data_IF_762173013733
#
_entry.id   IF_762173013733
#
_cell.length_a   1.000
_cell.length_b   1.000
_cell.length_c   1.000
_cell.angle_alpha   90.00
_cell.angle_beta   90.00
_cell.angle_gamma   90.00
#
_symmetry.space_group_name_H-M   'P 1'
#
loop_
_entity.id
_entity.type
_entity.pdbx_description
1 polymer ?
#
# COMPACT_ATOMS: atom_id res chain seq x y z
N UNK A 1 14.03 -30.91 36.05
CA UNK A 1 14.85 -30.97 34.55
C UNK A 1 13.66 -29.87 33.51
N UNK A 2 13.70 -28.67 33.58
CA UNK A 2 14.97 -27.76 33.20
C UNK A 2 15.65 -27.35 31.98
N UNK A 3 14.91 -26.95 31.26
CA UNK A 3 15.12 -27.03 29.66
C UNK A 3 14.53 -25.35 29.61
N UNK A 4 15.83 -24.57 30.43
CA UNK A 4 16.05 -23.16 30.05
C UNK A 4 16.59 -22.78 28.85
N UNK A 5 15.60 -22.30 27.66
CA UNK A 5 16.05 -21.78 26.73
C UNK A 5 16.12 -20.50 26.96
N UNK A 6 17.75 -19.72 26.76
CA UNK A 6 18.41 -19.03 26.94
C UNK A 6 17.89 -17.98 26.26
N UNK A 7 17.30 -16.96 26.94
CA UNK A 7 17.26 -15.35 26.45
C UNK A 7 18.06 -14.85 25.44
N UNK A 8 17.59 -15.64 24.14
CA UNK A 8 18.79 -14.48 22.85
C UNK A 8 17.95 -13.28 22.27
N UNK A 9 18.32 -12.49 23.39
CA UNK A 9 17.69 -10.99 22.90
C UNK A 9 18.04 -10.33 21.40
N UNK A 10 17.66 -11.36 20.55
CA UNK A 10 17.78 -11.07 19.35
C UNK A 10 17.12 -9.59 19.20
N UNK A 11 18.10 -8.81 18.47
CA UNK A 11 17.77 -7.06 18.59
C UNK A 11 16.16 -6.78 17.31
N UNK A 12 15.28 -7.05 17.63
CA UNK A 12 14.03 -6.80 17.40
C UNK A 12 13.92 -6.06 16.18
N UNK A 13 15.03 -5.54 15.58
CA UNK A 13 14.47 -5.13 13.82
C UNK A 13 14.44 -5.68 12.95
N UNK A 14 12.70 -5.93 13.01
CA UNK A 14 12.65 -6.84 11.59
C UNK A 14 13.51 -6.54 10.17
N UNK A 15 14.34 -7.68 9.65
CA UNK A 15 14.81 -7.25 8.28
C UNK A 15 14.13 -6.30 7.60
N UNK A 16 12.99 -6.19 7.52
CA UNK A 16 12.21 -5.16 6.68
C UNK A 16 12.28 -3.77 7.16
N UNK A 17 12.31 -3.61 8.43
CA UNK A 17 12.11 -2.54 8.97
C UNK A 17 13.80 -1.81 8.92
N UNK A 18 14.44 -2.70 9.47
CA UNK A 18 15.90 -2.14 8.70
C UNK A 18 16.43 -2.09 7.52
N UNK A 19 15.69 -2.47 6.45
CA UNK A 19 16.04 -2.13 4.66
C UNK A 19 15.30 -0.78 4.85
N UNK A 20 14.08 -0.60 4.97
CA UNK A 20 13.26 0.64 4.91
C UNK A 20 14.17 1.88 5.37
N UNK A 21 14.55 2.08 6.87
CA UNK A 21 15.95 2.55 7.24
C UNK A 21 16.56 3.12 6.72
N UNK A 22 17.54 1.87 6.14
CA UNK A 22 18.78 1.88 4.91
C UNK A 22 18.04 2.59 3.88
N UNK A 23 16.84 2.23 3.50
CA UNK A 23 16.56 3.36 1.85
C UNK A 23 16.44 4.27 2.43
N UNK A 24 15.85 5.01 3.70
CA UNK A 24 15.70 5.98 3.57
C UNK A 24 16.60 7.08 4.18
N UNK A 25 18.01 6.89 4.65
CA UNK A 25 19.23 7.13 4.67
C UNK A 25 19.49 7.24 3.72
N UNK A 26 20.13 6.44 2.86
CA UNK A 26 20.44 6.00 1.58
C UNK A 26 20.33 7.20 0.90
N UNK A 27 18.69 7.12 0.44
CA UNK A 27 18.01 7.66 -0.24
C UNK A 27 18.09 9.38 -0.12
N UNK A 28 18.07 9.96 1.02
CA UNK A 28 18.25 10.97 1.16
C UNK A 28 19.69 11.65 1.74
N UNK A 29 21.17 11.02 1.70
CA UNK A 29 22.36 11.35 1.57
C UNK A 29 22.90 11.13 0.40
N UNK A 30 23.11 9.62 -0.13
CA UNK A 30 23.64 9.14 -1.45
C UNK A 30 23.14 9.35 -2.57
N UNK A 31 21.71 8.77 -2.49
CA UNK A 31 21.03 9.17 -3.70
C UNK A 31 20.90 10.23 -5.18
N UNK A 32 20.89 11.30 -3.95
CA UNK A 32 21.15 12.74 -4.88
C UNK A 32 22.12 12.82 -5.56
N UNK A 33 22.95 11.90 -5.59
CA UNK A 33 24.61 12.43 -6.08
C UNK A 33 24.53 11.09 -7.22
N UNK A 34 23.88 9.87 -7.06
CA UNK A 34 23.82 8.65 -8.02
C UNK A 34 23.11 8.37 -8.52
N UNK A 35 21.65 9.55 -8.73
CA UNK A 35 20.55 9.02 -9.11
C UNK A 35 20.66 8.36 -10.88
N UNK A 36 21.46 9.13 -11.24
CA UNK A 36 21.43 8.90 -12.39
C UNK A 36 22.11 7.61 -13.40
N UNK A 37 22.85 7.18 -12.37
CA UNK A 37 22.98 5.74 -12.62
C UNK A 37 22.12 5.14 -11.75
N UNK A 38 21.46 5.17 -10.88
CA UNK A 38 20.37 4.01 -10.15
C UNK A 38 18.70 4.65 -10.71
N UNK A 39 18.91 5.35 -10.92
CA UNK A 39 16.97 5.63 -11.38
C UNK A 39 16.47 4.31 -12.08
N UNK A 40 17.02 3.91 -13.48
CA UNK A 40 16.60 2.84 -14.05
C UNK A 40 16.71 1.53 -13.34
N UNK A 41 17.24 0.77 -12.01
CA UNK A 41 16.99 -0.39 -11.16
C UNK A 41 16.33 0.00 -10.41
N UNK A 42 15.83 1.45 -10.01
CA UNK A 42 14.58 1.76 -9.22
C UNK A 42 13.10 1.44 -9.55
N UNK A 43 13.56 2.44 -10.99
CA UNK A 43 11.96 1.90 -11.81
C UNK A 43 12.03 0.27 -12.22
N UNK A 44 12.85 -0.34 -12.23
CA UNK A 44 12.57 -1.73 -12.37
C UNK A 44 12.37 -2.45 -11.42
N UNK A 45 12.98 -2.23 -10.18
CA UNK A 45 12.38 -2.75 -8.94
C UNK A 45 10.97 -2.73 -8.47
N UNK A 46 10.76 -1.19 -8.41
CA UNK A 46 9.28 -0.69 -8.19
C UNK A 46 8.08 -1.11 -9.64
N UNK A 47 8.30 -1.26 -10.95
CA UNK A 47 7.26 -1.43 -11.94
C UNK A 47 7.37 -3.19 -11.85
N UNK A 48 8.71 -3.89 -12.27
CA UNK A 48 8.95 -5.07 -12.62
C UNK A 48 8.81 -6.16 -11.09
N UNK A 49 9.79 -5.85 -10.49
CA UNK A 49 9.82 -6.98 -9.18
C UNK A 49 9.13 -6.89 -8.49
N UNK A 50 8.33 -5.59 -8.00
CA UNK A 50 7.19 -6.12 -7.30
C UNK A 50 5.85 -6.02 -7.83
N UNK A 51 5.44 -6.11 -8.86
CA UNK A 51 4.54 -6.52 -9.92
C UNK A 51 4.93 -8.22 -9.84
N UNK A 52 5.87 -9.07 -10.07
CA UNK A 52 6.33 -10.48 -10.19
C UNK A 52 5.57 -10.49 -8.19
N UNK A 53 6.10 -10.13 -7.39
CA UNK A 53 6.29 -10.17 -5.88
C UNK A 53 4.75 -10.54 -5.72
N UNK A 54 3.51 -9.42 -6.01
CA UNK A 54 2.19 -9.65 -6.16
C UNK A 54 1.83 -10.97 -6.79
N UNK A 55 2.56 -10.99 -8.18
CA UNK A 55 1.45 -12.65 -9.06
C UNK A 55 2.13 -13.77 -8.25
N UNK A 56 3.67 -13.78 -8.16
CA UNK A 56 3.95 -14.91 -7.02
C UNK A 56 3.29 -15.06 -6.03
N UNK A 57 2.79 -13.76 -5.08
CA UNK A 57 2.12 -13.80 -3.75
C UNK A 57 0.68 -14.64 -3.93
N UNK A 58 -0.10 -13.81 -5.09
CA UNK A 58 -0.91 -14.41 -5.85
C UNK A 58 -1.33 -16.00 -6.21
N UNK A 59 0.02 -16.71 -6.68
CA UNK A 59 0.07 -17.63 -6.94
C UNK A 59 0.40 -18.90 -5.63
N UNK A 60 0.71 -17.86 -4.45
CA UNK A 60 0.90 -19.03 -3.21
C UNK A 60 -0.49 -18.82 -2.25
N UNK A 61 -1.22 -17.89 -2.72
CA UNK A 61 -2.69 -17.55 -2.04
C UNK A 61 -3.28 -19.12 -2.57
N UNK A 62 -3.98 -20.12 -1.42
CA UNK A 62 -5.11 -20.78 -2.01
C UNK A 62 -5.95 -20.26 -2.31
N UNK A 63 -6.74 -21.14 -3.05
CA UNK A 63 -8.61 -21.06 -3.48
C UNK A 63 -9.10 -20.96 -2.26
N UNK A 64 -8.44 -22.04 -1.06
CA UNK A 64 -9.12 -22.55 -0.19
C UNK A 64 -9.31 -21.17 1.33
N UNK A 65 -7.96 -20.74 1.06
CA UNK A 65 -7.86 -19.20 1.86
C UNK A 65 -8.39 -18.21 1.67
N UNK A 66 -8.74 -17.73 -0.03
CA UNK A 66 -9.75 -16.76 -0.20
C UNK A 66 -10.96 -17.44 0.07
N UNK A 67 -11.30 -18.61 -0.18
CA UNK A 67 -12.54 -19.00 0.37
C UNK A 67 -13.45 -19.42 1.67
N UNK A 68 -12.27 -19.24 2.24
CA UNK A 68 -12.50 -19.18 4.11
C UNK A 68 -12.59 -17.46 4.44
N UNK A 69 -11.98 -16.66 4.48
CA UNK A 69 -12.31 -14.98 4.39
C UNK A 69 -13.68 -14.93 3.42
N UNK A 70 -14.02 -15.38 2.34
CA UNK A 70 -15.43 -15.15 1.77
C UNK A 70 -15.70 -13.93 1.67
N UNK A 71 -17.21 -14.10 1.24
CA UNK A 71 -17.56 -12.72 0.87
C UNK A 71 -17.79 -11.50 1.72
N UNK A 72 -17.51 -12.23 3.67
CA UNK A 72 -17.36 -11.23 4.74
C UNK A 72 -16.37 -10.59 4.69
N UNK A 73 -14.82 -11.25 4.00
CA UNK A 73 -13.73 -9.99 3.87
C UNK A 73 -13.74 -9.45 2.53
N UNK A 74 -14.45 -9.38 1.95
CA UNK A 74 -14.76 -8.32 0.25
C UNK A 74 -15.62 -7.15 1.03
N UNK A 75 -16.78 -7.61 1.82
CA UNK A 75 -17.13 -6.42 2.20
C UNK A 75 -16.82 -5.54 3.13
N UNK A 76 -16.57 -6.12 4.23
CA UNK A 76 -15.49 -5.74 5.05
C UNK A 76 -14.56 -4.45 4.47
N UNK A 77 -13.72 -4.92 3.34
CA UNK A 77 -12.76 -4.53 2.31
C UNK A 77 -13.25 -3.54 1.81
N UNK A 78 -14.59 -3.54 1.07
CA UNK A 78 -15.07 -2.45 0.66
C UNK A 78 -15.79 -1.65 1.32
N UNK A 79 -16.40 -1.76 2.58
CA UNK A 79 -17.12 -0.96 3.42
C UNK A 79 -15.42 0.12 4.35
N UNK A 80 -14.03 -0.77 4.52
CA UNK A 80 -13.78 0.24 5.37
C UNK A 80 -12.38 0.84 3.95
N UNK A 81 -12.41 0.59 3.14
CA UNK A 81 -11.84 1.31 1.65
C UNK A 81 -12.53 2.64 1.48
N UNK A 82 -14.45 2.49 1.72
CA UNK A 82 -14.96 3.50 0.79
C UNK A 82 -15.14 4.46 2.12
N UNK A 83 -15.14 4.32 3.18
CA UNK A 83 -15.24 4.97 4.38
C UNK A 83 -13.75 5.66 4.67
N UNK A 84 -12.88 4.96 4.44
CA UNK A 84 -11.41 5.55 5.07
C UNK A 84 -11.55 6.53 3.73
N UNK A 85 -11.27 6.39 2.55
CA UNK A 85 -11.25 7.37 1.63
C UNK A 85 -12.49 8.70 1.71
N UNK A 86 -13.26 8.03 1.89
CA UNK A 86 -14.40 9.63 2.07
C UNK A 86 -14.19 10.04 3.13
N UNK A 87 -13.56 9.59 4.35
CA UNK A 87 -13.11 10.23 5.38
C UNK A 87 -12.06 11.07 5.16
N UNK A 88 -10.68 10.61 4.69
CA UNK A 88 -9.53 11.09 4.19
C UNK A 88 -9.95 12.31 3.14
N UNK A 89 -10.46 12.54 2.36
CA UNK A 89 -11.37 13.13 1.42
C UNK A 89 -11.93 14.51 2.44
N UNK A 90 -13.24 13.95 2.84
CA UNK A 90 -13.52 15.09 4.16
C UNK A 90 -13.00 16.00 4.84
N UNK A 91 -12.62 15.20 6.16
CA UNK A 91 -11.53 15.60 6.26
C UNK A 91 -10.51 16.14 6.05
N UNK A 92 -9.92 15.57 4.97
CA UNK A 92 -8.62 16.59 4.31
C UNK A 92 -8.94 17.67 3.80
N UNK A 93 -10.11 18.18 3.13
CA UNK A 93 -10.82 19.34 2.81
C UNK A 93 -11.38 20.28 3.17
N UNK A 94 -12.14 19.36 4.06
CA UNK A 94 -13.15 20.07 5.09
C UNK A 94 -12.26 20.80 6.40
N UNK A 95 -11.62 20.23 7.12
CA UNK A 95 -11.02 20.70 8.51
C UNK A 95 -9.77 20.71 8.34
N UNK A 96 -8.70 20.22 7.56
CA UNK A 96 -7.35 20.49 7.12
C UNK A 96 -7.16 21.20 6.34
N UNK A 97 -7.95 21.83 5.38
CA UNK A 97 -8.00 22.82 4.81
C UNK A 97 -7.08 22.14 3.29
N UNK A 98 -6.75 21.00 3.27
CA UNK A 98 -5.74 20.36 1.80
C UNK A 98 -6.72 20.16 0.81
N UNK A 99 -5.37 20.38 -0.47
CA UNK A 99 -5.78 20.57 -1.93
C UNK A 99 -6.64 18.73 -2.08
N UNK A 100 -7.08 19.31 -3.29
CA UNK A 100 -8.41 17.84 -3.62
C UNK A 100 -7.06 16.84 -4.52
N UNK A 101 -5.94 17.31 -5.16
CA UNK A 101 -5.05 16.23 -5.11
C UNK A 101 -4.59 15.29 -4.03
N UNK A 102 -3.90 16.18 -3.63
CA UNK A 102 -2.73 15.54 -2.12
C UNK A 102 -4.30 15.01 -1.45
N UNK A 103 -5.91 15.36 -1.06
CA UNK A 103 -6.59 14.42 0.04
C UNK A 103 -6.72 13.26 -0.99
N UNK A 104 -6.86 13.16 -1.85
CA UNK A 104 -7.48 12.16 -2.50
C UNK A 104 -5.45 10.87 -3.29
N UNK A 105 -4.87 11.06 -3.14
CA UNK A 105 -3.05 10.40 -2.95
C UNK A 105 -3.49 9.76 -1.24
N UNK A 106 -3.45 10.75 -0.17
CA UNK A 106 -3.54 10.40 0.65
C UNK A 106 -4.55 9.13 1.09
N UNK A 107 -5.92 9.81 0.74
CA UNK A 107 -6.87 8.84 0.98
C UNK A 107 -6.71 7.32 -0.09
N UNK A 108 -6.77 7.41 -1.22
CA UNK A 108 -6.04 6.02 -1.76
C UNK A 108 -5.11 5.04 -1.19
N UNK A 109 -3.91 6.12 -0.77
CA UNK A 109 -2.53 5.55 -0.21
C UNK A 109 -3.35 4.86 0.87
N UNK A 110 -4.40 5.48 2.00
CA UNK A 110 -4.72 4.69 3.17
C UNK A 110 -5.40 4.60 3.31
N UNK A 111 -6.60 4.10 2.39
CA UNK A 111 -7.50 2.98 2.28
C UNK A 111 -6.76 1.88 1.69
N UNK A 112 -5.88 1.77 0.50
CA UNK A 112 -5.58 0.17 0.13
C UNK A 112 -4.04 -0.03 0.46
N UNK A 113 -3.49 0.46 -0.15
CA UNK A 113 -1.82 -0.52 0.41
C UNK A 113 -1.05 0.41 0.25
N UNK A 114 -0.65 1.88 0.73
CA UNK A 114 -0.22 2.61 1.09
C UNK A 114 0.73 3.25 -0.21
N UNK A 115 1.61 3.73 -0.83
CA UNK A 115 2.50 4.07 -0.77
C UNK A 115 2.88 3.58 -2.75
N UNK A 116 2.25 2.01 -3.12
CA UNK A 116 2.20 1.87 -4.31
C UNK A 116 -0.07 2.02 -5.04
N UNK A 117 -0.31 2.49 -4.12
CA UNK A 117 -1.82 3.56 -4.45
C UNK A 117 -1.79 4.32 -4.75
N UNK A 118 -0.98 5.49 -3.94
CA UNK A 118 -0.45 6.65 -4.59
C UNK A 118 -0.17 7.00 -5.62
N UNK A 119 1.16 5.63 -5.78
CA UNK A 119 1.71 6.21 -6.68
C UNK A 119 0.93 5.61 -8.34
N UNK A 120 0.37 4.33 -8.24
CA UNK A 120 -0.85 4.40 -8.91
C UNK A 120 -2.00 5.45 -9.49
N UNK A 121 -2.13 5.74 -8.18
CA UNK A 121 -3.76 7.08 -8.13
C UNK A 121 -2.99 8.89 -9.26
N UNK A 122 -1.73 8.42 -8.92
CA UNK A 122 -1.05 9.82 -8.94
C UNK A 122 -1.22 9.97 -10.66
N UNK A 123 -1.28 9.01 -11.71
CA UNK A 123 -1.43 9.56 -13.21
C UNK A 123 -2.79 9.68 -13.49
N UNK A 124 -3.52 9.00 -12.92
CA UNK A 124 -5.39 9.72 -12.88
C UNK A 124 -5.59 10.54 -12.26
N UNK A 125 -5.47 11.22 -11.41
CA UNK A 125 -5.37 12.57 -10.82
C UNK A 125 -4.85 13.69 -11.50
N UNK A 126 -3.99 13.43 -12.01
CA UNK A 126 -2.34 14.50 -12.66
C UNK A 126 -1.90 14.91 -11.73
N UNK A 127 -1.60 14.72 -10.55
CA UNK A 127 -0.66 15.01 -9.36
C UNK A 127 0.63 15.50 -9.25
N UNK A 128 0.64 16.77 -8.52
CA UNK A 128 2.24 17.35 -8.59
C UNK A 128 2.91 16.25 -7.94
N UNK A 129 4.61 15.96 -8.25
CA UNK A 129 5.89 15.15 -7.67
C UNK A 129 5.62 15.73 -5.72
N UNK A 130 5.48 16.89 -5.38
CA UNK A 130 5.64 17.25 -4.09
C UNK A 130 4.71 16.75 -3.76
N UNK A 131 3.23 16.57 -3.91
CA UNK A 131 1.77 16.00 -3.67
C UNK A 131 2.08 14.77 -3.11
N UNK A 132 2.11 13.82 -4.58
CA UNK A 132 3.00 12.62 -4.10
C UNK A 132 3.52 12.06 -3.13
N UNK A 133 4.81 12.85 -3.26
CA UNK A 133 5.74 12.79 -1.72
C UNK A 133 5.34 13.14 -0.78
N UNK A 134 4.54 13.84 -0.39
CA UNK A 134 3.86 13.86 0.94
C UNK A 134 2.83 12.87 1.45
N UNK A 135 2.21 12.66 0.57
CA UNK A 135 1.39 11.67 0.88
C UNK A 135 1.90 10.26 0.61
N UNK A 136 2.92 9.60 0.39
CA UNK A 136 3.75 8.67 0.33
C UNK A 136 4.37 8.55 1.94
N UNK A 137 5.26 10.07 2.37
CA UNK A 137 5.32 10.22 3.67
C UNK A 137 4.90 10.17 4.51
N UNK A 138 3.75 10.30 4.42
CA UNK A 138 2.64 10.09 5.83
C UNK A 138 2.31 8.98 5.77
N UNK A 139 1.49 8.05 5.14
CA UNK A 139 1.43 6.82 4.92
C UNK A 139 2.62 5.79 5.37
N UNK A 140 3.48 6.39 5.07
CA UNK A 140 4.79 5.63 5.22
C UNK A 140 4.85 5.48 6.93
N UNK A 141 4.74 7.12 7.70
CA UNK A 141 4.72 7.21 8.96
C UNK A 141 4.02 6.26 10.13
N UNK A 142 2.65 6.96 9.08
CA UNK A 142 1.43 6.00 10.00
C UNK A 142 1.19 4.63 10.03
N UNK A 143 2.39 4.11 8.91
CA UNK A 143 2.29 2.49 8.90
C UNK A 143 3.27 1.82 9.57
N UNK A 144 4.97 2.84 10.00
CA UNK A 144 5.60 2.25 10.66
C UNK A 144 5.30 2.54 11.89
N UNK A 145 4.56 3.46 12.51
CA UNK A 145 3.97 3.32 14.16
C UNK A 145 3.26 2.29 13.94
N UNK A 146 2.55 2.04 13.26
CA UNK A 146 1.46 0.99 13.44
C UNK A 146 1.87 -0.47 13.45
N UNK A 147 3.36 -0.68 13.02
CA UNK A 147 4.24 -1.78 13.57
C UNK A 147 4.51 -2.19 14.86
N UNK A 148 4.75 -1.05 15.66
CA UNK A 148 5.04 -1.51 16.47
C UNK A 148 3.51 -1.21 17.69
N UNK A 149 2.97 -0.44 17.17
CA UNK A 149 1.34 0.10 18.13
C UNK A 149 0.56 -1.29 18.40
N UNK A 150 0.50 -1.88 17.18
CA UNK A 150 -0.58 -3.09 16.88
C UNK A 150 0.06 -4.62 17.92
N UNK A 151 1.39 -4.66 17.57
CA UNK A 151 1.44 -5.98 18.13
C UNK A 151 1.37 -5.59 19.85
N UNK A 152 2.26 -4.31 20.73
CA UNK A 152 1.93 -3.79 21.80
C UNK A 152 0.15 -3.81 22.49
N UNK A 153 -0.56 -3.63 21.27
CA UNK A 153 -2.31 -3.41 21.98
C UNK A 153 -2.88 -4.98 21.93
N UNK A 154 -2.11 -5.88 21.34
CA UNK A 154 -2.76 -7.03 21.07
C UNK A 154 -3.13 -8.13 22.21
N UNK A 155 -1.92 -7.87 23.38
CA UNK A 155 -2.22 -8.73 24.92
C UNK A 155 -3.58 -7.57 25.58
N UNK A 156 -3.76 -6.24 24.96
CA UNK A 156 -4.82 -5.72 25.90
C UNK A 156 -6.21 -6.05 24.94
N UNK A 157 -6.41 -6.46 23.97
CA UNK A 157 -7.61 -6.90 23.15
C UNK A 157 -7.26 -8.40 23.02
N UNK A 158 -6.68 -9.40 23.32
CA UNK A 158 -6.45 -10.64 23.10
C UNK A 158 -7.37 -11.41 23.75
N UNK A 159 -8.35 -10.78 25.15
CA UNK A 159 -9.42 -11.29 25.49
C UNK A 159 -10.51 -11.22 24.09
N UNK A 160 -10.63 -10.24 23.74
CA UNK A 160 -11.63 -9.48 22.70
C UNK A 160 -11.73 -10.04 21.10
N UNK A 161 -10.44 -10.16 21.13
CA UNK A 161 -9.96 -11.14 19.36
C UNK A 161 -9.12 -12.40 19.83
N UNK A 162 -10.07 -13.12 18.89
CA UNK A 162 -9.14 -13.99 18.19
C UNK A 162 -7.53 -13.82 17.30
N UNK A 163 -6.30 -14.44 17.27
CA UNK A 163 -5.64 -14.14 16.90
C UNK A 163 -5.88 -14.03 15.27
N UNK A 164 -6.53 -14.99 15.15
CA UNK A 164 -6.99 -14.62 13.31
C UNK A 164 -7.90 -13.59 13.25
N UNK A 165 -8.46 -13.03 14.05
CA UNK A 165 -9.69 -11.91 13.77
C UNK A 165 -8.72 -10.87 13.97
N UNK A 166 -8.16 -10.39 14.83
CA UNK A 166 -6.81 -9.50 14.86
C UNK A 166 -6.10 -9.79 13.99
N UNK A 167 -5.60 -10.38 13.24
CA UNK A 167 -5.21 -10.49 11.66
C UNK A 167 -5.42 -10.19 11.08
N UNK A 168 -7.05 -10.33 10.81
CA UNK A 168 -7.65 -9.40 9.72
C UNK A 168 -7.49 -8.07 10.09
N UNK A 169 -7.78 -7.22 10.93
CA UNK A 169 -7.90 -6.30 11.62
C UNK A 169 -6.47 -5.73 10.87
N UNK A 170 -5.49 -6.21 11.30
CA UNK A 170 -4.11 -5.38 11.20
C UNK A 170 -4.45 -5.48 9.47
N UNK A 171 -4.57 -6.32 8.75
CA UNK A 171 -4.37 -6.59 7.37
C UNK A 171 -5.36 -5.43 6.79
N UNK A 172 -6.43 -5.43 7.04
CA UNK A 172 -7.73 -4.35 6.85
C UNK A 172 -7.11 -3.05 7.04
N UNK A 173 -6.26 -2.73 8.20
CA UNK A 173 -5.74 -1.38 8.44
C UNK A 173 -4.57 -0.97 8.20
N UNK A 174 -3.60 -1.52 8.29
CA UNK A 174 -2.43 -1.43 7.81
C UNK A 174 -1.72 -0.85 6.08
N UNK A 175 -0.82 0.28 6.32
CA UNK A 175 -0.69 0.67 4.56
C UNK A 175 0.01 -0.25 3.55
N UNK A 176 1.36 -0.97 4.22
CA UNK A 176 1.85 -1.90 3.33
C UNK A 176 2.00 -3.63 3.49
N UNK A 177 2.09 -3.67 2.71
CA UNK A 177 2.21 -5.54 2.66
C UNK A 177 3.20 -6.01 3.64
N UNK A 178 4.80 -5.70 3.76
CA UNK A 178 5.77 -5.92 4.59
C UNK A 178 5.67 -5.33 6.15
N UNK A 179 4.64 -4.64 6.55
CA UNK A 179 4.30 -3.86 7.49
C UNK A 179 3.40 -5.29 8.48
N UNK A 180 3.02 -5.78 7.96
CA UNK A 180 1.33 -6.30 7.65
C UNK A 180 2.11 -7.98 7.90
N UNK A 181 3.08 -8.45 7.45
CA UNK A 181 3.45 -9.57 7.78
C UNK A 181 4.32 -9.45 9.13
N UNK A 182 5.16 -8.46 9.05
CA UNK A 182 5.90 -7.77 10.36
C UNK A 182 4.60 -7.52 11.53
N UNK A 183 3.79 -7.50 11.80
CA UNK A 183 2.96 -6.79 12.71
C UNK A 183 2.24 -8.08 13.19
N UNK A 184 1.90 -8.92 12.12
CA UNK A 184 0.77 -10.08 12.22
C UNK A 184 2.39 -11.09 12.57
N UNK A 185 3.45 -11.50 12.24
CA UNK A 185 4.41 -12.55 12.41
C UNK A 185 4.70 -12.08 14.22
N UNK A 186 4.62 -10.80 14.75
CA UNK A 186 4.69 -10.20 15.94
C UNK A 186 3.89 -11.01 17.09
N UNK A 187 2.68 -10.94 16.17
CA UNK A 187 1.51 -11.55 17.34
C UNK A 187 1.43 -13.38 16.96
N UNK A 188 1.02 -13.90 15.92
CA UNK A 188 1.06 -15.22 15.90
C UNK A 188 1.17 -16.07 14.48
N UNK A 189 1.56 -16.94 13.99
CA UNK A 189 1.54 -17.39 13.13
C UNK A 189 0.72 -17.05 12.56
N UNK A 190 -0.96 -17.46 12.82
CA UNK A 190 -2.64 -17.34 12.40
C UNK A 190 -2.87 -15.84 12.41
N UNK A 191 -2.31 -15.16 12.89
CA UNK A 191 -2.56 -13.74 12.88
C UNK A 191 -1.62 -13.02 11.86
N UNK A 192 -0.80 -13.54 11.56
CA UNK A 192 -0.02 -13.27 10.25
C UNK A 192 -0.40 -13.60 9.01
N UNK A 193 -1.03 -14.84 8.81
CA UNK A 193 -1.73 -15.89 7.33
C UNK A 193 -2.80 -14.64 7.53
N UNK A 194 -3.90 -14.41 8.42
CA UNK A 194 -5.07 -13.60 8.22
C UNK A 194 -4.49 -12.28 7.80
N UNK A 195 -4.19 -11.64 8.33
CA UNK A 195 -3.46 -10.77 8.00
C UNK A 195 -3.12 -9.78 6.53
N UNK A 196 -2.55 -11.09 6.18
CA UNK A 196 -1.84 -11.23 4.52
C UNK A 196 -2.54 -11.44 3.54
N UNK A 197 -3.45 -12.39 4.31
CA UNK A 197 -4.81 -12.46 3.09
C UNK A 197 -5.95 -11.66 3.01
N UNK A 198 -5.90 -10.94 4.28
CA UNK A 198 -6.88 -9.81 4.46
C UNK A 198 -6.24 -8.69 3.55
N UNK A 199 -5.25 -8.29 3.49
CA UNK A 199 -4.86 -7.25 3.13
C UNK A 199 -4.39 -7.57 1.42
N UNK A 200 -4.12 -8.54 0.88
CA UNK A 200 -3.98 -9.04 -0.63
C UNK A 200 -5.47 -8.63 -1.30
N UNK A 201 -6.55 -9.00 -0.64
CA UNK A 201 -7.80 -8.89 -0.87
C UNK A 201 -8.21 -7.28 -1.50
N UNK A 202 -7.69 -6.52 -0.20
CA UNK A 202 -7.75 -4.99 -0.31
C UNK A 202 -6.69 -4.38 -1.35
N UNK A 203 -5.53 -4.86 -1.47
CA UNK A 203 -4.34 -4.81 -2.46
C UNK A 203 -5.40 -5.12 -4.30
N UNK A 204 -6.16 -5.86 -4.24
CA UNK A 204 -6.76 -7.00 -5.50
C UNK A 204 -7.68 -5.57 -5.62
N UNK A 205 -8.63 -4.87 -5.11
CA UNK A 205 -9.49 -3.84 -4.88
C UNK A 205 -8.64 -2.16 -5.48
N UNK A 206 -7.62 -2.25 -5.84
CA UNK A 206 -6.71 -1.47 -6.30
C UNK A 206 -7.29 -1.05 -7.98
N UNK A 207 -7.41 -1.66 -8.64
CA UNK A 207 -7.50 -2.25 -10.06
C UNK A 207 -9.13 -1.32 -9.94
N UNK A 208 -10.55 -1.97 -9.57
CA UNK A 208 -11.76 -1.57 -9.12
C UNK A 208 -11.77 0.10 -8.62
N UNK A 209 -11.55 -0.05 -8.06
CA UNK A 209 -11.09 1.68 -7.34
C UNK A 209 -10.27 2.78 -8.28
N UNK A 210 -9.31 2.58 -9.10
CA UNK A 210 -9.19 2.88 -10.06
C UNK A 210 -9.96 3.20 -11.18
N UNK A 211 -10.53 2.62 -11.59
CA UNK A 211 -11.84 2.42 -12.47
C UNK A 211 -12.45 3.66 -12.03
N UNK A 212 -13.20 3.17 -11.21
CA UNK A 212 -13.87 4.24 -10.91
C UNK A 212 -13.54 6.05 -10.35
N UNK A 213 -12.54 5.72 -9.71
CA UNK A 213 -11.68 7.02 -9.14
C UNK A 213 -11.45 7.95 -10.72
N UNK A 214 -11.00 7.47 -11.58
CA UNK A 214 -11.19 8.16 -13.27
C UNK A 214 -11.87 8.22 -13.99
N UNK A 215 -13.27 7.50 -13.51
CA UNK A 215 -14.01 7.84 -14.08
C UNK A 215 -14.95 8.91 -13.36
N UNK A 216 -15.10 9.00 -12.24
CA UNK A 216 -15.39 10.37 -11.52
C UNK A 216 -14.35 11.93 -11.82
N UNK A 217 -12.73 11.24 -12.44
CA UNK A 217 -11.94 12.58 -12.07
C UNK A 217 -12.61 12.97 -13.50
N UNK A 218 -12.58 12.35 -14.90
CA UNK A 218 -13.65 12.58 -16.03
C UNK A 218 -14.46 13.24 -16.19
N UNK A 219 -15.57 12.62 -15.12
CA UNK A 219 -17.07 13.37 -15.19
C UNK A 219 -16.65 14.62 -14.25
N UNK A 220 -15.80 15.19 -13.38
CA UNK A 220 -15.26 16.59 -12.76
C UNK A 220 -14.51 17.56 -14.09
N UNK A 221 -14.19 17.15 -15.14
CA UNK A 221 -13.18 17.76 -15.68
C UNK A 221 -14.22 17.82 -17.00
N UNK A 222 -15.14 19.34 -17.41
CA UNK A 222 -16.35 19.66 -18.04
C UNK A 222 -15.26 19.39 -19.17
N UNK A 223 -15.62 18.82 -20.49
CA UNK A 223 -15.68 18.21 -21.61
C UNK A 223 -15.04 19.27 -22.76
N UNK A 224 -13.41 19.62 -22.11
CA UNK A 224 -12.68 20.42 -23.15
C UNK A 224 -11.53 19.57 -23.84
N UNK A 225 -12.00 19.05 -25.38
CA UNK A 225 -11.40 18.80 -26.46
C UNK A 225 -11.03 17.09 -26.18
N UNK A 226 -12.14 16.03 -26.95
CA UNK A 226 -11.92 15.08 -27.51
C UNK A 226 -10.49 14.91 -28.30
N UNK A 227 -9.15 15.80 -28.23
CA UNK A 227 -7.92 15.61 -28.78
C UNK A 227 -7.78 14.12 -28.92
N UNK A 228 -7.80 13.20 -29.87
CA UNK A 228 -7.87 11.88 -30.41
C UNK A 228 -6.84 11.33 -29.96
N UNK A 229 -7.34 10.14 -29.39
CA UNK A 229 -5.84 9.15 -28.59
C UNK A 229 -4.95 9.19 -30.00
N UNK A 230 -4.06 9.79 -30.34
CA UNK A 230 -3.11 9.31 -31.17
C UNK A 230 -2.47 7.99 -30.93
N UNK A 231 -2.38 6.73 -30.92
CA UNK A 231 -1.61 6.03 -31.20
C UNK A 231 -0.29 5.94 -31.18
N UNK A 232 0.61 5.54 -30.46
CA UNK A 232 1.95 5.92 -31.03
C UNK A 232 2.60 5.07 -32.28
N UNK A 233 1.94 4.31 -33.34
CA UNK A 233 2.11 3.44 -34.19
C UNK A 233 2.73 3.70 -35.15
N UNK A 234 2.91 4.99 -35.58
CA UNK A 234 3.00 5.91 -36.81
C UNK A 234 4.78 6.51 -37.21
N UNK A 235 5.38 6.03 -36.21
CA UNK A 235 6.88 6.88 -36.69
C UNK A 235 7.68 5.44 -36.97
N UNK A 236 7.77 4.53 -37.69
CA UNK A 236 8.25 3.62 -37.82
C UNK A 236 8.29 2.84 -39.60
N UNK A 237 7.82 4.57 -40.67
CA UNK A 237 7.22 3.87 -41.76
C UNK A 237 7.84 5.37 -42.80
N UNK A 238 8.57 6.12 -42.28
CA UNK A 238 8.84 6.85 -43.23
C UNK A 238 10.59 8.08 -42.63
N UNK A 239 11.04 6.90 -42.98
CA UNK A 239 12.61 7.26 -43.17
C UNK A 239 13.53 6.15 -44.11
N UNK A 240 13.10 6.58 -45.26
CA UNK A 240 13.93 6.60 -46.42
C UNK A 240 13.53 7.47 -47.78
N UNK A 241 14.22 8.46 -48.27
CA UNK A 241 14.18 9.09 -49.12
C UNK A 241 15.13 9.95 -49.21
#
# INVERSE_FOLDING_TARGET
MGRRYPCRCRRGVQRLTLAILLGMVIGNTVYPQIWKQCDGGVLFAKQHLLRLGIILYGFRLTFSQIADVGISGIVIDVLTLSSTFMLACFLGQKVFGLDRHTSWLIGAGSSICGAAAVLATEPVVKAEASKVTVAVATVVIFGTIAIFLYPAMYPLLAHWFSPETYGIYIGSTMHEVAQVVAAGHAVSPDAENAAVIAKMLRVMMLAPFLIILAARVKQLSPATGAEKAKLPFRGLLFSSS
#
